data_IF_454925381850
#
_entry.id   IF_454925381850
#
_cell.length_a   1.000
_cell.length_b   1.000
_cell.length_c   1.000
_cell.angle_alpha   90.00
_cell.angle_beta   90.00
_cell.angle_gamma   90.00
#
_symmetry.space_group_name_H-M   'P 1'
#
loop_
_entity.id
_entity.type
_entity.pdbx_description
1 polymer ?
#
# COMPACT_ATOMS: atom_id res chain seq x y z
N UNK A 1 -5.73 -0.52 -18.35
CA UNK A 1 -5.10 -1.74 -17.30
C UNK A 1 -4.81 -1.61 -16.10
N UNK A 2 -5.08 -2.20 -14.97
CA UNK A 2 -4.28 -1.97 -13.66
C UNK A 2 -3.93 -3.70 -12.79
N UNK A 3 -3.31 -3.08 -11.76
CA UNK A 3 -3.70 -4.77 -11.39
C UNK A 3 -3.68 -4.27 -9.48
N UNK A 4 -4.78 -5.09 -9.67
CA UNK A 4 -5.96 -4.97 -8.57
C UNK A 4 -5.76 -5.86 -7.45
N UNK A 5 -4.53 -5.42 -6.43
CA UNK A 5 -4.52 -6.52 -5.38
C UNK A 5 -4.07 -5.77 -4.07
N UNK A 6 -4.48 -5.93 -2.87
CA UNK A 6 -3.97 -5.29 -1.81
C UNK A 6 -4.23 -6.20 -0.48
N UNK A 7 -2.52 -5.90 -0.09
CA UNK A 7 -2.26 -6.56 1.11
C UNK A 7 -2.96 -7.09 2.02
N UNK A 8 -3.61 -5.92 2.52
CA UNK A 8 -4.85 -5.54 3.75
C UNK A 8 -6.04 -6.93 3.44
N UNK A 9 -6.42 -6.78 2.13
CA UNK A 9 -7.36 -7.28 1.66
C UNK A 9 -7.70 -8.46 0.86
N UNK A 10 -7.03 -8.74 -0.09
CA UNK A 10 -7.00 -10.15 -0.81
C UNK A 10 -6.44 -11.13 -0.45
N UNK A 11 -7.11 -11.98 0.18
CA UNK A 11 -6.93 -13.32 0.51
C UNK A 11 -6.13 -14.36 -0.44
N UNK A 12 -6.93 -14.59 -1.08
CA UNK A 12 -6.47 -15.78 -2.07
C UNK A 12 -6.96 -15.02 -4.00
N UNK A 13 -5.77 -16.49 -4.62
CA UNK A 13 -6.46 -16.18 -6.26
C UNK A 13 -7.45 -17.54 -6.20
N UNK A 14 -8.83 -16.94 -6.90
CA UNK A 14 -9.13 -18.45 -7.22
C UNK A 14 -8.72 -19.21 -8.16
N UNK A 15 -8.74 -20.66 -7.88
CA UNK A 15 -8.54 -21.49 -9.10
C UNK A 15 -7.15 -22.19 -8.59
N UNK A 16 -6.34 -21.81 -7.58
CA UNK A 16 -4.83 -21.88 -7.23
C UNK A 16 -5.06 -22.55 -6.17
N UNK A 17 -4.31 -23.34 -5.44
CA UNK A 17 -3.89 -24.16 -4.42
C UNK A 17 -3.43 -22.89 -3.41
N UNK A 18 -3.62 -22.89 -1.93
CA UNK A 18 -3.43 -22.27 -1.04
C UNK A 18 -2.04 -21.66 -1.12
N UNK A 19 -1.21 -22.70 -1.65
CA UNK A 19 0.69 -22.37 -1.52
C UNK A 19 0.88 -21.37 -2.77
N UNK A 20 0.56 -21.94 -3.86
CA UNK A 20 0.91 -21.24 -4.98
C UNK A 20 -0.11 -20.07 -5.37
N UNK A 21 -1.32 -19.50 -4.61
CA UNK A 21 -1.50 -18.44 -4.48
C UNK A 21 -0.91 -17.53 -3.71
N UNK A 22 -0.38 -18.21 -2.57
CA UNK A 22 0.22 -16.98 -1.35
C UNK A 22 1.52 -16.79 -2.53
N UNK A 23 2.00 -17.60 -2.89
CA UNK A 23 3.82 -17.07 -3.60
C UNK A 23 3.36 -16.35 -4.62
N UNK A 24 2.14 -16.20 -5.30
CA UNK A 24 1.91 -15.32 -6.25
C UNK A 24 1.82 -13.72 -5.88
N UNK A 25 0.32 -14.06 -4.87
CA UNK A 25 0.18 -12.65 -4.09
C UNK A 25 1.13 -12.04 -3.54
N UNK A 26 2.30 -12.45 -3.19
CA UNK A 26 3.24 -12.22 -2.48
C UNK A 26 4.44 -11.60 -3.20
N UNK A 27 4.23 -12.12 -4.55
CA UNK A 27 5.45 -11.13 -5.69
C UNK A 27 4.56 -9.86 -6.65
N UNK A 28 2.99 -9.95 -6.39
CA UNK A 28 1.99 -8.79 -6.93
C UNK A 28 2.09 -7.99 -6.01
N UNK A 29 2.51 -8.21 -4.40
CA UNK A 29 2.35 -7.19 -3.17
C UNK A 29 3.28 -6.55 -3.46
N UNK A 30 4.94 -6.98 -3.50
CA UNK A 30 6.30 -6.52 -3.84
C UNK A 30 6.26 -5.26 -4.91
N UNK A 31 5.46 -5.62 -5.79
CA UNK A 31 5.59 -4.89 -7.01
C UNK A 31 5.22 -3.31 -7.24
N UNK A 32 4.29 -3.32 -5.61
CA UNK A 32 3.82 -1.85 -5.57
C UNK A 32 4.54 -1.58 -3.97
N UNK A 33 5.14 -2.74 -2.93
CA UNK A 33 5.64 -2.35 -2.02
C UNK A 33 7.11 -1.65 -1.96
N UNK A 34 7.91 -2.58 -2.83
CA UNK A 34 9.15 -2.22 -3.33
C UNK A 34 9.11 -1.47 -3.86
N UNK A 35 8.51 -1.01 -4.98
CA UNK A 35 9.33 -0.56 -5.68
C UNK A 35 9.08 0.64 -5.66
N UNK A 36 9.91 2.31 -5.63
CA UNK A 36 9.72 3.52 -5.38
C UNK A 36 9.96 4.42 -6.23
N UNK A 37 9.75 3.84 -7.56
CA UNK A 37 9.76 4.91 -8.62
C UNK A 37 8.52 4.91 -8.67
N UNK A 38 7.02 4.39 -8.43
CA UNK A 38 6.12 3.89 -8.83
C UNK A 38 5.04 4.77 -7.51
N UNK A 39 5.65 5.35 -6.15
CA UNK A 39 5.58 5.61 -5.33
C UNK A 39 5.66 7.37 -5.69
N UNK A 40 4.49 8.05 -4.96
CA UNK A 40 4.75 9.20 -4.56
C UNK A 40 4.65 9.23 -2.63
N UNK A 41 5.23 10.35 -1.80
CA UNK A 41 4.77 10.09 -0.59
C UNK A 41 4.50 11.97 -0.52
N UNK A 42 3.44 11.74 0.24
CA UNK A 42 2.64 13.03 0.43
C UNK A 42 3.28 13.52 1.41
N UNK A 43 3.37 14.81 1.85
CA UNK A 43 3.62 15.46 3.13
C UNK A 43 2.74 15.92 3.43
N UNK A 44 1.80 16.11 4.42
CA UNK A 44 0.66 17.10 5.25
C UNK A 44 1.31 18.26 5.58
N UNK A 45 0.78 19.35 5.22
CA UNK A 45 0.89 20.68 5.76
C UNK A 45 -0.92 21.37 5.96
N UNK A 46 -0.70 22.18 7.29
CA UNK A 46 -2.21 22.72 7.71
C UNK A 46 -3.00 23.74 6.17
N UNK A 47 -4.27 23.09 6.06
CA UNK A 47 -5.20 23.12 4.71
C UNK A 47 -4.42 22.44 3.48
N UNK A 48 -3.98 21.75 3.59
CA UNK A 48 -3.73 20.46 2.49
C UNK A 48 -5.15 19.64 2.42
N UNK A 49 -4.73 19.17 0.66
CA UNK A 49 -6.06 18.10 0.44
C UNK A 49 -5.39 17.07 -0.75
N UNK A 50 -5.40 16.10 -0.41
CA UNK A 50 -5.56 15.38 -1.60
C UNK A 50 -6.31 14.18 -1.70
N UNK A 51 -6.46 14.07 -3.25
CA UNK A 51 -7.32 13.67 -3.94
C UNK A 51 -6.69 12.51 -4.52
N UNK A 52 -7.55 11.15 -4.69
CA UNK A 52 -7.07 10.26 -5.83
C UNK A 52 -7.92 9.24 -6.40
N UNK A 53 -7.60 8.36 -7.35
CA UNK A 53 -8.43 7.31 -7.97
C UNK A 53 -8.21 6.03 -7.55
N UNK A 54 -9.33 5.80 -6.91
CA UNK A 54 -9.48 4.30 -5.30
C UNK A 54 -9.42 3.29 -7.05
N UNK A 55 -9.33 3.33 -8.15
CA UNK A 55 -10.16 2.35 -9.29
C UNK A 55 -8.27 1.41 -9.77
N UNK A 56 -7.49 2.66 -9.63
CA UNK A 56 -5.98 2.31 -9.91
C UNK A 56 -5.09 2.40 -8.93
N UNK A 57 -5.12 3.18 -7.68
CA UNK A 57 -4.22 3.41 -7.07
C UNK A 57 -4.19 2.89 -5.89
N UNK A 58 -3.08 2.77 -4.68
CA UNK A 58 -2.92 2.44 -3.52
C UNK A 58 -2.50 3.48 -2.68
N UNK A 59 -2.83 3.49 -1.44
CA UNK A 59 -2.50 4.49 -0.40
C UNK A 59 -2.06 3.78 1.09
N UNK A 60 -1.41 4.42 1.70
CA UNK A 60 -1.16 3.80 2.98
C UNK A 60 -0.63 5.12 3.59
N UNK A 61 -0.76 4.86 5.42
CA UNK A 61 -0.68 5.88 5.86
C UNK A 61 0.62 5.28 6.51
N UNK A 62 1.76 6.60 6.60
CA UNK A 62 3.53 6.23 7.03
C UNK A 62 3.22 6.23 8.45
N UNK A 63 3.49 5.44 9.30
CA UNK A 63 3.95 5.58 10.54
C UNK A 63 4.99 6.13 11.08
N UNK A 64 5.53 7.35 10.36
CA UNK A 64 7.00 8.27 11.21
C UNK A 64 6.70 9.16 11.27
N UNK A 65 5.43 9.99 11.70
CA UNK A 65 5.25 10.84 12.76
C UNK A 65 5.79 10.61 14.42
N UNK A 66 6.93 10.93 14.65
CA UNK A 66 7.29 11.16 15.75
C UNK A 66 6.99 12.48 16.11
N UNK A 67 5.79 12.51 17.71
CA UNK A 67 5.86 13.42 18.54
C UNK A 67 7.12 14.37 19.26
N UNK A 68 6.69 15.34 19.71
CA UNK A 68 8.00 16.20 20.28
C UNK A 68 8.58 15.52 21.08
N UNK A 69 8.83 14.54 22.01
CA UNK A 69 8.73 13.36 22.98
C UNK A 69 9.46 12.26 22.50
N UNK A 70 9.51 12.27 20.80
CA UNK A 70 10.06 10.83 20.25
C UNK A 70 9.17 9.50 20.55
N UNK A 71 8.21 9.76 20.55
CA UNK A 71 7.61 8.66 20.69
C UNK A 71 6.60 8.42 18.95
N UNK A 72 6.62 7.46 18.48
CA UNK A 72 5.88 7.21 17.37
C UNK A 72 4.31 7.05 17.85
N UNK A 73 3.76 8.13 16.71
CA UNK A 73 2.13 8.29 16.69
C UNK A 73 1.17 6.97 16.53
N UNK A 74 0.20 7.05 16.91
CA UNK A 74 -0.78 5.57 17.07
C UNK A 74 -1.87 6.36 15.94
#
# INVERSE_FOLDING_TARGET
KSLYVNRGHTTAIEGLEPEESKIILNYLFDVYEKSLDIQVRFRWTSGSSALWDNRVSQHSNVHDLVDEKGNAGN
#
